data_IF_184306444241
#
_entry.id   IF_184306444241
#
_cell.length_a   1.000
_cell.length_b   1.000
_cell.length_c   1.000
_cell.angle_alpha   90.00
_cell.angle_beta   90.00
_cell.angle_gamma   90.00
#
_symmetry.space_group_name_H-M   'P 1'
#
loop_
_entity.id
_entity.type
_entity.pdbx_description
1 polymer ?
#
# COMPACT_ATOMS: atom_id res chain seq x y z
N UNK A 1 0.97 8.22 -32.80
CA UNK A 1 1.29 6.62 -32.41
C UNK A 1 3.38 6.28 -32.82
N UNK A 2 3.64 7.04 -33.57
CA UNK A 2 5.05 6.64 -33.66
C UNK A 2 5.92 7.24 -32.55
N UNK A 3 5.77 7.80 -31.69
CA UNK A 3 6.26 7.96 -30.64
C UNK A 3 6.03 7.07 -29.22
N UNK A 4 4.83 6.21 -29.67
CA UNK A 4 4.40 4.96 -28.44
C UNK A 4 5.94 3.74 -28.68
N UNK A 5 6.31 3.70 -29.87
CA UNK A 5 7.04 2.33 -30.18
C UNK A 5 8.36 2.94 -29.70
N UNK A 6 8.63 4.12 -29.51
CA UNK A 6 10.02 4.48 -29.30
C UNK A 6 10.75 4.76 -27.76
N UNK A 7 9.62 4.99 -27.08
CA UNK A 7 9.48 5.28 -25.14
C UNK A 7 8.51 4.25 -24.57
N UNK A 8 7.79 3.58 -25.14
CA UNK A 8 7.28 2.06 -24.01
C UNK A 8 8.00 1.42 -24.30
N UNK A 9 8.59 0.80 -25.24
CA UNK A 9 9.14 -0.68 -25.90
C UNK A 9 10.00 -1.65 -25.03
N UNK A 10 10.58 -0.91 -24.02
CA UNK A 10 11.11 -1.74 -22.92
C UNK A 10 10.88 -2.27 -21.80
N UNK A 11 10.28 -1.80 -21.21
CA UNK A 11 9.65 -2.13 -19.80
C UNK A 11 8.22 -2.91 -19.80
N UNK A 12 7.87 -3.98 -19.26
CA UNK A 12 6.92 -5.38 -19.36
C UNK A 12 5.81 -4.44 -18.05
N UNK A 13 4.73 -3.89 -18.29
CA UNK A 13 4.19 -3.45 -17.01
C UNK A 13 3.19 -4.25 -16.62
N UNK A 14 2.35 -5.05 -18.20
CA UNK A 14 0.99 -5.91 -17.94
C UNK A 14 1.11 -7.09 -17.67
N UNK A 15 0.19 -7.75 -17.68
CA UNK A 15 -0.32 -9.20 -18.04
C UNK A 15 -1.96 -9.43 -18.11
N UNK A 16 -2.12 -9.58 -19.44
CA UNK A 16 -3.28 -9.93 -19.96
C UNK A 16 -3.65 -11.33 -20.05
N UNK A 17 -5.03 -11.62 -19.79
CA UNK A 17 -5.35 -13.38 -19.37
C UNK A 17 -6.86 -13.28 -19.96
N UNK A 18 -7.30 -13.71 -21.03
CA UNK A 18 -8.43 -13.89 -21.14
C UNK A 18 -9.11 -15.19 -21.33
N UNK A 19 -10.01 -15.66 -20.53
CA UNK A 19 -10.82 -17.05 -20.29
C UNK A 19 -12.35 -16.87 -21.56
N UNK A 20 -12.18 -17.68 -22.11
CA UNK A 20 -13.27 -18.74 -22.49
C UNK A 20 -14.45 -19.18 -21.77
N UNK A 21 -15.54 -19.68 -22.59
CA UNK A 21 -16.97 -20.46 -21.68
C UNK A 21 -16.32 -21.80 -21.07
N UNK A 22 -15.10 -22.25 -21.29
CA UNK A 22 -14.72 -23.46 -21.69
C UNK A 22 -14.24 -23.39 -20.35
N UNK A 23 -13.51 -22.23 -19.85
CA UNK A 23 -12.97 -21.76 -18.72
C UNK A 23 -11.15 -21.67 -19.06
N UNK A 24 -11.39 -22.08 -20.27
CA UNK A 24 -9.59 -22.10 -20.99
C UNK A 24 -9.17 -20.16 -21.13
N UNK A 25 -8.49 -20.65 -20.20
CA UNK A 25 -7.58 -19.05 -19.92
C UNK A 25 -5.95 -18.90 -20.83
N UNK A 26 -5.78 -18.12 -21.49
CA UNK A 26 -4.92 -17.37 -22.67
C UNK A 26 -4.42 -16.33 -22.17
N UNK A 27 -3.06 -16.88 -21.87
CA UNK A 27 -1.83 -15.23 -21.18
C UNK A 27 -1.34 -14.95 -22.92
N UNK A 28 -1.54 -13.69 -22.95
CA UNK A 28 -1.35 -13.79 -24.15
C UNK A 28 0.13 -12.75 -24.01
N UNK A 29 1.14 -14.09 -24.70
CA UNK A 29 2.71 -13.80 -24.29
C UNK A 29 3.75 -13.61 -22.99
N UNK A 30 3.08 -13.65 -22.43
CA UNK A 30 3.72 -13.00 -20.70
C UNK A 30 3.41 -12.03 -20.48
N UNK A 31 4.68 -11.44 -20.08
CA UNK A 31 4.43 -9.68 -19.67
C UNK A 31 4.69 -8.85 -20.68
N UNK A 32 3.51 -7.97 -20.79
CA UNK A 32 3.55 -6.89 -21.64
C UNK A 32 3.87 -5.78 -21.67
N UNK A 33 4.56 -5.13 -23.07
CA UNK A 33 4.61 -3.71 -23.02
C UNK A 33 3.37 -2.86 -23.02
N UNK A 34 3.45 -1.56 -22.40
CA UNK A 34 2.19 -0.87 -22.72
C UNK A 34 1.60 -0.78 -24.26
N UNK A 35 2.60 -0.48 -25.34
CA UNK A 35 2.46 -1.02 -26.35
C UNK A 35 1.98 -2.27 -26.82
N UNK A 36 1.99 -3.73 -26.77
CA UNK A 36 1.83 -4.70 -26.55
C UNK A 36 0.84 -4.99 -26.20
N UNK A 37 -0.01 -4.68 -24.94
CA UNK A 37 -0.78 -4.17 -24.24
C UNK A 37 -2.15 -3.42 -25.22
N UNK A 38 -1.72 -2.52 -26.00
CA UNK A 38 -2.88 -1.33 -26.77
C UNK A 38 -2.95 -2.53 -28.12
N UNK A 39 -2.00 -3.49 -28.58
CA UNK A 39 -2.10 -4.32 -29.47
C UNK A 39 -3.02 -5.59 -29.37
N UNK A 40 -3.19 -5.91 -27.73
CA UNK A 40 -3.46 -7.06 -27.63
C UNK A 40 -4.64 -6.65 -27.34
N UNK A 41 -5.28 -5.40 -26.78
CA UNK A 41 -6.95 -5.27 -26.26
C UNK A 41 -7.32 -4.78 -27.20
N UNK A 42 -6.53 -4.20 -28.76
CA UNK A 42 -7.25 -4.09 -29.77
C UNK A 42 -8.23 -5.37 -30.74
N UNK A 43 -7.32 -6.75 -30.16
CA UNK A 43 -8.36 -8.05 -30.99
C UNK A 43 -9.38 -7.74 -30.66
N UNK A 44 -10.37 -8.39 -31.52
CA UNK A 44 -11.46 -8.84 -31.13
C UNK A 44 -11.66 -10.19 -29.96
N UNK A 45 -12.21 -9.88 -28.62
CA UNK A 45 -12.58 -10.66 -27.85
C UNK A 45 -13.76 -12.01 -28.12
N UNK A 46 -12.91 -12.68 -28.28
CA UNK A 46 -13.90 -14.45 -28.88
C UNK A 46 -14.35 -14.56 -27.30
N UNK A 47 -13.77 -14.30 -25.85
CA UNK A 47 -14.07 -14.61 -24.98
C UNK A 47 -14.66 -13.80 -24.24
N UNK A 48 -15.15 -14.25 -23.04
CA UNK A 48 -16.19 -13.85 -22.35
C UNK A 48 -15.34 -12.80 -20.99
N UNK A 49 -14.23 -13.20 -20.25
CA UNK A 49 -13.85 -13.07 -18.71
C UNK A 49 -12.21 -12.31 -19.62
N UNK A 50 -11.88 -11.18 -19.01
CA UNK A 50 -10.71 -10.61 -19.69
C UNK A 50 -10.26 -10.04 -17.98
N UNK A 51 -9.15 -10.46 -17.71
CA UNK A 51 -8.11 -10.08 -16.76
C UNK A 51 -7.13 -9.48 -16.66
N UNK A 52 -6.84 -7.87 -16.68
CA UNK A 52 -5.90 -6.97 -16.66
C UNK A 52 -5.12 -6.67 -15.41
N UNK A 53 -3.68 -7.24 -15.70
CA UNK A 53 -3.03 -6.73 -14.10
C UNK A 53 -2.03 -5.69 -14.60
N UNK A 54 -1.68 -4.77 -14.02
CA UNK A 54 -0.60 -3.81 -14.51
C UNK A 54 0.16 -3.27 -13.12
N UNK A 55 1.03 -3.82 -12.89
CA UNK A 55 2.46 -3.17 -12.36
C UNK A 55 2.69 -1.55 -12.22
N UNK A 56 3.21 -0.65 -11.47
CA UNK A 56 3.26 0.35 -11.84
C UNK A 56 2.49 1.74 -12.90
N UNK A 57 1.42 1.47 -12.85
CA UNK A 57 0.89 2.28 -14.35
C UNK A 57 0.87 3.62 -14.60
N UNK A 58 2.08 3.80 -15.57
CA UNK A 58 2.39 4.70 -16.35
C UNK A 58 1.29 5.46 -17.38
N UNK A 59 1.89 6.61 -18.08
CA UNK A 59 0.95 7.67 -18.68
C UNK A 59 0.97 6.44 -20.16
N UNK A 60 1.69 5.59 -20.42
CA UNK A 60 1.56 4.87 -21.88
C UNK A 60 0.53 3.69 -21.86
N UNK A 61 0.55 3.12 -20.30
CA UNK A 61 -0.49 1.98 -20.34
C UNK A 61 -1.63 2.73 -20.12
N UNK A 62 -1.94 4.14 -19.50
CA UNK A 62 -3.34 4.96 -19.07
C UNK A 62 -3.81 4.82 -20.50
N UNK A 63 -2.73 5.55 -21.49
CA UNK A 63 -3.44 5.97 -22.75
C UNK A 63 -3.65 4.50 -23.74
N UNK A 64 -3.44 3.05 -23.60
CA UNK A 64 -3.41 1.71 -24.34
C UNK A 64 -4.74 1.53 -23.61
N UNK A 65 -4.90 1.89 -22.65
CA UNK A 65 -6.54 1.56 -21.28
C UNK A 65 -7.22 2.34 -22.34
N UNK A 66 -7.02 3.78 -22.23
CA UNK A 66 -8.19 4.44 -22.48
C UNK A 66 -8.32 4.51 -24.03
N UNK A 67 -7.47 3.94 -24.94
CA UNK A 67 -7.59 4.29 -26.22
C UNK A 67 -8.04 2.92 -27.22
N UNK A 68 -8.48 1.99 -26.11
CA UNK A 68 -8.84 0.33 -26.22
C UNK A 68 -10.67 0.31 -25.03
N UNK A 69 -10.67 1.00 -24.12
CA UNK A 69 -11.48 1.06 -23.79
C UNK A 69 -13.18 0.93 -24.60
N UNK A 70 -14.04 0.39 -24.23
CA UNK A 70 -15.45 0.11 -24.76
C UNK A 70 -16.01 1.74 -24.45
N UNK A 71 -17.35 2.66 -25.41
CA UNK A 71 -17.43 3.54 -24.50
C UNK A 71 -18.76 3.60 -23.55
N UNK A 72 -18.62 1.58 -23.60
CA UNK A 72 -19.56 1.40 -22.03
C UNK A 72 -18.40 1.04 -21.18
N UNK A 73 -17.38 0.69 -21.06
CA UNK A 73 -16.43 0.75 -20.13
C UNK A 73 -15.49 1.94 -19.67
N UNK A 74 -15.57 3.29 -20.67
CA UNK A 74 -14.71 4.23 -20.48
C UNK A 74 -14.80 4.80 -19.70
N UNK A 75 -16.27 5.49 -18.93
CA UNK A 75 -16.59 5.86 -17.94
C UNK A 75 -16.32 5.50 -16.14
N UNK A 76 -16.38 3.89 -15.98
CA UNK A 76 -15.63 3.56 -15.23
C UNK A 76 -14.27 3.51 -15.30
N UNK A 77 -13.92 2.69 -15.96
CA UNK A 77 -12.39 3.34 -16.22
C UNK A 77 -11.47 4.00 -16.05
N UNK A 78 -11.63 5.04 -16.58
CA UNK A 78 -11.37 6.11 -16.21
C UNK A 78 -11.50 7.04 -14.94
N UNK A 79 -12.72 6.80 -14.30
CA UNK A 79 -12.51 7.58 -12.88
C UNK A 79 -11.89 6.32 -11.94
N UNK A 80 -11.93 4.70 -12.30
CA UNK A 80 -11.02 3.58 -11.75
C UNK A 80 -9.27 4.51 -11.62
N UNK A 81 -8.74 4.61 -12.81
CA UNK A 81 -7.73 4.98 -13.18
C UNK A 81 -7.48 6.21 -12.35
N UNK A 82 -8.41 7.27 -12.23
CA UNK A 82 -8.23 8.94 -11.46
C UNK A 82 -7.72 8.47 -10.06
N UNK A 83 -9.07 7.21 -9.61
CA UNK A 83 -8.87 7.37 -7.78
C UNK A 83 -7.59 6.24 -7.99
N UNK A 84 -7.25 5.75 -8.51
CA UNK A 84 -5.60 4.85 -8.24
C UNK A 84 -4.50 6.30 -8.57
N UNK A 85 -4.60 6.88 -9.69
CA UNK A 85 -3.13 7.96 -8.93
C UNK A 85 -3.14 8.89 -8.27
N UNK A 86 -4.74 9.19 -7.60
CA UNK A 86 -4.78 10.09 -6.15
C UNK A 86 -4.48 9.19 -4.93
N UNK A 87 -3.63 9.84 -4.47
CA UNK A 87 -3.39 9.48 -3.02
C UNK A 87 -4.40 9.51 -2.58
N UNK A 88 -4.89 11.15 -2.48
CA UNK A 88 -5.81 11.53 -1.55
C UNK A 88 -7.47 10.78 -1.62
N UNK A 89 -8.05 9.49 -2.71
CA UNK A 89 -8.81 8.92 -2.45
C UNK A 89 -9.17 8.14 -1.35
N UNK A 90 -8.08 8.12 -0.69
CA UNK A 90 -7.86 6.85 0.49
C UNK A 90 -8.08 5.57 0.64
N UNK A 91 -8.39 4.92 1.28
CA UNK A 91 -8.96 3.99 1.33
C UNK A 91 -10.62 3.43 0.42
N UNK A 92 -11.13 3.01 0.01
CA UNK A 92 -12.57 3.10 -0.95
C UNK A 92 -12.44 1.23 -1.11
N UNK A 93 -14.17 1.13 -1.05
CA UNK A 93 -14.40 0.24 -1.10
C UNK A 93 -16.31 0.15 -1.53
N UNK A 94 -16.17 0.02 -2.91
CA UNK A 94 -17.26 0.37 -3.97
C UNK A 94 -17.86 -0.42 -4.46
N UNK A 95 -19.53 -0.57 -4.53
CA UNK A 95 -20.38 -1.58 -5.12
C UNK A 95 -21.11 -0.75 -5.79
N UNK A 96 -21.75 -0.33 -7.85
CA UNK A 96 -22.57 0.65 -8.19
C UNK A 96 -22.78 -0.41 -9.34
N UNK A 97 -24.07 0.14 -9.40
CA UNK A 97 -24.89 -0.02 -10.79
C UNK A 97 -24.95 1.22 -11.61
N UNK A 98 -24.07 1.08 -12.83
CA UNK A 98 -23.96 2.24 -13.81
C UNK A 98 -24.74 2.38 -14.58
N UNK A 99 -26.05 3.31 -14.34
CA UNK A 99 -27.22 3.80 -14.86
C UNK A 99 -26.83 4.19 -16.24
N UNK A 100 -25.64 4.70 -17.15
CA UNK A 100 -25.38 4.75 -18.22
C UNK A 100 -25.27 4.09 -19.18
N UNK A 101 -26.52 3.88 -20.51
CA UNK A 101 -26.55 3.15 -21.32
C UNK A 101 -26.99 1.83 -20.68
N UNK A 102 -26.51 0.39 -21.24
CA UNK A 102 -27.09 -0.68 -20.69
C UNK A 102 -26.65 -0.78 -19.02
N UNK A 103 -26.84 -1.07 -17.97
CA UNK A 103 -26.64 -1.53 -16.77
C UNK A 103 -25.92 -2.61 -16.54
N UNK A 104 -24.52 -1.77 -15.70
CA UNK A 104 -23.27 -2.79 -15.50
C UNK A 104 -23.29 -2.50 -13.90
N UNK A 105 -22.82 -3.46 -13.48
CA UNK A 105 -21.92 -3.44 -12.05
C UNK A 105 -20.51 -3.18 -12.50
N UNK A 106 -20.29 -2.44 -10.89
CA UNK A 106 -18.79 -2.49 -10.95
C UNK A 106 -18.35 -2.56 -9.29
N UNK A 107 -17.33 -3.55 -9.25
CA UNK A 107 -17.47 -3.88 -7.83
C UNK A 107 -15.71 -3.38 -7.71
N UNK A 108 -15.12 -2.22 -6.73
CA UNK A 108 -13.93 -1.52 -7.11
C UNK A 108 -13.31 -1.04 -5.22
N UNK A 109 -12.70 -1.55 -5.43
CA UNK A 109 -11.83 -1.12 -4.91
C UNK A 109 -10.29 0.00 -4.21
N UNK A 110 -10.10 0.58 -3.59
CA UNK A 110 -8.87 1.11 -3.54
C UNK A 110 -8.07 1.22 -1.98
N UNK A 111 -7.05 0.47 -2.24
CA UNK A 111 -6.18 -0.23 -0.72
C UNK A 111 -4.73 0.29 -0.50
N UNK A 112 -4.68 2.29 -0.48
CA UNK A 112 -3.04 2.80 -0.24
C UNK A 112 -2.65 2.13 1.20
N UNK A 113 -1.44 2.00 1.11
CA UNK A 113 -0.43 1.28 2.14
C UNK A 113 0.55 1.76 1.99
N UNK A 114 1.41 1.54 3.29
CA UNK A 114 2.88 2.26 3.13
C UNK A 114 4.01 0.92 3.38
N UNK A 115 4.40 0.55 2.24
CA UNK A 115 5.78 -0.50 2.45
C UNK A 115 6.94 0.17 3.21
N UNK A 116 7.09 -0.54 4.28
CA UNK A 116 8.98 -0.56 5.20
C UNK A 116 9.91 -1.21 4.76
N UNK A 117 10.72 -0.68 3.99
CA UNK A 117 11.80 -1.73 3.41
C UNK A 117 13.13 -0.81 3.75
N UNK A 118 14.08 -1.70 3.42
CA UNK A 118 15.86 -0.70 3.89
C UNK A 118 16.66 -1.09 2.89
N UNK A 119 16.58 0.47 2.19
CA UNK A 119 17.66 0.75 1.31
C UNK A 119 18.64 1.55 1.02
N UNK A 120 19.85 0.82 0.49
CA UNK A 120 21.19 2.18 0.82
C UNK A 120 20.65 3.47 0.46
N UNK A 121 19.71 3.99 -0.69
CA UNK A 121 19.37 4.80 -1.38
C UNK A 121 17.82 4.66 -1.04
N UNK A 122 16.75 5.99 -0.99
CA UNK A 122 15.78 6.06 -1.39
C UNK A 122 15.58 6.25 -2.43
N UNK A 123 14.70 5.20 -3.17
CA UNK A 123 14.13 5.08 -4.22
C UNK A 123 12.91 5.98 -4.90
N UNK A 124 13.32 6.48 -5.65
CA UNK A 124 11.93 7.71 -5.62
C UNK A 124 10.64 7.38 -6.98
N UNK A 125 9.28 7.44 -7.28
CA UNK A 125 8.58 7.21 -7.82
C UNK A 125 8.93 7.53 -9.10
N UNK A 126 9.15 6.90 -10.32
CA UNK A 126 9.17 8.00 -11.60
C UNK A 126 8.45 8.17 -12.43
N UNK A 127 6.90 8.17 -11.99
CA UNK A 127 6.17 8.34 -12.54
C UNK A 127 5.69 9.95 -11.70
N UNK A 128 6.02 11.36 -12.26
CA UNK A 128 5.79 12.31 -11.46
C UNK A 128 4.69 12.81 -12.01
N UNK A 129 3.90 13.66 -11.16
CA UNK A 129 2.66 15.04 -11.37
C UNK A 129 3.22 15.70 -12.34
N UNK A 130 2.41 16.90 -12.94
CA UNK A 130 2.90 18.06 -13.50
C UNK A 130 3.62 18.99 -12.93
N UNK A 131 3.70 19.14 -11.49
CA UNK A 131 4.85 19.36 -10.72
C UNK A 131 6.23 19.26 -10.91
N UNK A 132 6.38 18.11 -11.04
CA UNK A 132 7.65 17.53 -11.19
C UNK A 132 7.61 16.68 -9.89
N UNK A 133 6.40 16.75 -8.83
CA UNK A 133 6.87 16.01 -7.64
C UNK A 133 6.20 13.68 -7.97
N UNK A 134 7.28 13.44 -7.26
CA UNK A 134 6.80 11.54 -7.64
C UNK A 134 5.16 11.46 -7.12
N UNK A 135 4.78 10.65 -7.89
CA UNK A 135 3.01 10.26 -7.65
C UNK A 135 3.00 9.36 -6.48
N UNK A 136 3.62 9.27 -5.96
CA UNK A 136 4.07 8.44 -4.29
C UNK A 136 4.88 8.93 -4.07
N UNK A 137 4.82 9.25 -2.57
CA UNK A 137 5.92 9.95 -1.94
C UNK A 137 6.85 8.44 -0.92
N UNK A 138 8.02 8.60 -0.92
CA UNK A 138 8.96 7.91 0.05
C UNK A 138 10.01 9.01 1.08
N UNK A 139 9.35 8.20 2.42
CA UNK A 139 10.05 9.37 3.56
C UNK A 139 11.19 8.39 4.22
N UNK A 140 12.61 9.14 4.27
CA UNK A 140 13.50 8.26 5.39
C UNK A 140 12.92 8.20 6.92
N UNK A 141 12.68 7.27 7.67
CA UNK A 141 12.84 7.38 8.80
C UNK A 141 13.39 6.76 9.69
N UNK A 142 14.82 6.47 9.16
CA UNK A 142 15.81 6.41 10.03
C UNK A 142 16.17 7.37 11.37
N UNK A 143 15.54 7.95 11.47
CA UNK A 143 15.51 9.08 12.45
C UNK A 143 14.99 8.41 14.04
N UNK A 144 14.42 7.36 13.81
CA UNK A 144 13.41 6.36 14.75
C UNK A 144 14.84 5.55 15.39
N UNK A 145 15.58 5.62 14.14
CA UNK A 145 16.78 4.22 14.99
C UNK A 145 17.76 5.50 15.55
N UNK A 146 18.33 4.53 16.68
CA UNK A 146 19.55 5.38 18.15
C UNK A 146 20.85 5.41 17.16
N UNK A 147 21.48 6.24 17.80
CA UNK A 147 22.83 7.13 17.20
C UNK A 147 23.60 5.80 16.83
N UNK A 148 23.64 4.86 17.66
CA UNK A 148 24.33 3.25 17.73
C UNK A 148 24.25 2.65 16.60
N UNK A 149 23.02 2.89 15.86
CA UNK A 149 22.27 2.08 14.81
C UNK A 149 22.16 2.82 13.63
N UNK A 150 22.45 4.57 13.74
CA UNK A 150 22.40 5.18 12.61
C UNK A 150 24.08 4.99 11.87
N UNK A 151 24.97 4.49 12.51
CA UNK A 151 26.13 4.30 12.19
C UNK A 151 26.62 2.88 11.72
N UNK A 152 25.62 2.41 11.23
CA UNK A 152 25.60 0.97 10.79
C UNK A 152 25.11 1.16 8.98
N UNK A 153 26.61 0.59 8.41
CA UNK A 153 26.16 0.64 6.71
C UNK A 153 25.13 0.11 6.23
N UNK A 154 24.11 -0.17 6.89
CA UNK A 154 22.95 -1.31 6.43
C UNK A 154 22.04 -0.96 5.77
N UNK A 155 21.74 0.70 5.16
CA UNK A 155 20.83 1.27 4.59
C UNK A 155 20.18 1.94 5.50
N UNK A 156 19.18 2.90 4.73
CA UNK A 156 17.91 3.50 5.70
C UNK A 156 16.79 2.91 6.09
N UNK A 157 16.13 2.85 6.81
CA UNK A 157 14.84 2.35 6.85
C UNK A 157 13.91 3.62 6.80
N UNK A 158 13.20 3.43 5.44
CA UNK A 158 12.18 4.26 4.27
C UNK A 158 10.69 3.28 4.44
N UNK A 159 9.95 4.66 4.53
CA UNK A 159 8.50 3.88 4.02
C UNK A 159 8.18 4.80 2.48
N UNK A 160 7.79 3.40 2.13
CA UNK A 160 6.99 3.90 0.43
C UNK A 160 5.72 3.97 0.50
N UNK A 161 5.20 5.24 0.12
CA UNK A 161 3.68 5.44 -0.23
C UNK A 161 3.24 4.07 -1.32
N UNK A 162 2.23 3.65 -1.11
CA UNK A 162 2.10 2.31 -2.35
C UNK A 162 0.12 2.35 -2.16
N UNK A 163 -0.56 1.55 -3.78
CA UNK A 163 -1.48 1.40 -3.68
C UNK A 163 -2.15 0.27 -4.48
N UNK A 164 -2.86 -0.66 -3.87
CA UNK A 164 -3.17 -1.43 -4.74
C UNK A 164 -5.10 -1.03 -5.00
N UNK A 165 -5.41 -1.52 -6.28
CA UNK A 165 -6.55 -1.01 -6.36
C UNK A 165 -7.49 -2.54 -7.79
N UNK A 166 -8.22 -2.58 -7.60
CA UNK A 166 -9.30 -3.44 -8.38
C UNK A 166 -10.39 -3.07 -8.58
N UNK A 167 -10.78 -3.02 -9.98
CA UNK A 167 -11.60 -3.25 -10.67
C UNK A 167 -12.51 -4.41 -11.17
N UNK A 168 -13.94 -4.56 -11.00
CA UNK A 168 -14.41 -6.04 -11.81
C UNK A 168 -15.50 -4.99 -12.12
N UNK A 169 -15.59 -5.67 -13.53
CA UNK A 169 -17.07 -4.94 -14.25
C UNK A 169 -17.55 -5.33 -15.03
N UNK A 170 -19.18 -6.01 -15.22
CA UNK A 170 -19.72 -6.52 -16.40
C UNK A 170 -21.01 -6.37 -16.90
N UNK A 171 -21.66 -7.39 -17.66
CA UNK A 171 -22.88 -7.22 -17.74
C UNK A 171 -23.64 -8.21 -16.99
N UNK A 172 -22.80 -9.49 -16.48
CA UNK A 172 -23.46 -10.63 -15.98
C UNK A 172 -21.79 -10.97 -15.38
N UNK A 173 -22.50 -12.56 -15.08
CA UNK A 173 -21.15 -13.47 -14.47
C UNK A 173 -20.79 -14.38 -15.37
N UNK A 174 -21.04 -14.48 -16.70
CA UNK A 174 -20.56 -14.71 -17.94
C UNK A 174 -19.51 -13.49 -18.41
N UNK A 175 -19.85 -12.00 -18.42
CA UNK A 175 -18.93 -11.56 -19.43
C UNK A 175 -18.91 -10.26 -18.38
N UNK A 176 -17.50 -10.32 -18.29
CA UNK A 176 -17.07 -9.30 -17.24
C UNK A 176 -15.33 -9.05 -17.53
N UNK A 177 -15.18 -8.15 -17.24
CA UNK A 177 -13.69 -7.60 -16.89
C UNK A 177 -13.15 -7.06 -16.54
N UNK A 178 -11.86 -7.20 -15.21
CA UNK A 178 -11.39 -7.16 -14.40
C UNK A 178 -10.26 -6.38 -14.38
N UNK A 179 -9.71 -5.58 -13.86
CA UNK A 179 -8.26 -4.66 -14.11
C UNK A 179 -7.97 -4.13 -12.35
N UNK A 180 -6.70 -4.92 -12.29
CA UNK A 180 -5.78 -4.53 -11.08
C UNK A 180 -4.58 -3.87 -11.45
N UNK A 181 -4.73 -2.85 -10.51
CA UNK A 181 -3.28 -1.82 -10.69
C UNK A 181 -2.76 -1.87 -9.04
N UNK A 182 -1.31 -1.92 -9.33
CA UNK A 182 0.10 -1.93 -8.14
C UNK A 182 0.96 -1.25 -8.11
N UNK A 183 1.24 -0.73 -7.20
CA UNK A 183 2.61 0.21 -7.06
C UNK A 183 3.59 -0.64 -6.35
N UNK A 184 4.48 -1.20 -7.25
CA UNK A 184 5.68 -2.11 -6.83
C UNK A 184 7.24 -1.51 -7.10
N UNK A 185 7.05 0.29 -7.31
CA UNK A 185 8.18 0.91 -7.66
C UNK A 185 9.38 0.75 -6.76
N UNK A 186 9.29 0.31 -5.66
CA UNK A 186 10.17 0.52 -4.40
C UNK A 186 10.78 -1.40 -4.47
N UNK A 187 10.40 -2.23 -4.89
CA UNK A 187 10.67 -3.64 -5.02
C UNK A 187 12.20 -3.69 -5.54
N UNK A 188 13.05 -4.77 -5.10
CA UNK A 188 14.28 -5.01 -5.41
C UNK A 188 13.87 -6.46 -6.34
N UNK A 189 14.23 -6.73 -7.80
CA UNK A 189 13.89 -7.94 -7.98
C UNK A 189 15.61 -8.99 -7.42
N UNK A 190 16.03 -8.57 -6.64
CA UNK A 190 17.37 -8.93 -5.98
C UNK A 190 16.83 -9.71 -4.47
N UNK A 191 16.22 -8.43 -3.93
CA UNK A 191 16.31 -8.31 -2.73
C UNK A 191 15.42 -9.54 -1.85
N UNK A 192 14.08 -8.32 -2.30
CA UNK A 192 12.63 -9.05 -2.28
C UNK A 192 11.97 -11.03 -2.41
N UNK A 193 11.86 -11.92 -1.57
CA UNK A 193 11.75 -13.03 -2.05
C UNK A 193 10.30 -13.27 -2.31
N UNK A 194 9.16 -12.25 -1.98
CA UNK A 194 7.88 -11.91 -2.13
C UNK A 194 7.49 -11.32 -3.49
N UNK A 195 7.72 -11.00 -4.07
CA UNK A 195 7.99 -10.63 -5.39
C UNK A 195 7.17 -10.67 -6.50
N UNK A 196 5.60 -9.70 -6.37
CA UNK A 196 4.63 -9.63 -6.88
C UNK A 196 5.39 -8.92 -8.64
N UNK A 197 5.73 -9.36 -9.45
CA UNK A 197 6.79 -8.78 -10.69
C UNK A 197 5.99 -9.44 -11.18
N UNK A 198 5.91 -8.66 -12.56
CA UNK A 198 5.43 -9.93 -14.03
C UNK A 198 6.22 -10.92 -14.37
N UNK A 199 7.52 -10.64 -14.03
CA UNK A 199 8.63 -11.47 -14.20
C UNK A 199 8.16 -13.11 -13.60
N UNK A 200 8.32 -12.74 -11.94
CA UNK A 200 8.10 -13.69 -11.29
C UNK A 200 6.85 -14.38 -11.63
N UNK A 201 5.92 -13.88 -12.07
CA UNK A 201 4.68 -15.17 -12.49
C UNK A 201 4.94 -15.28 -13.90
N UNK A 202 5.56 -14.83 -14.55
CA UNK A 202 6.23 -15.15 -16.22
C UNK A 202 7.07 -16.74 -15.58
N UNK A 203 8.01 -16.51 -14.49
CA UNK A 203 8.99 -17.85 -14.46
C UNK A 203 8.16 -18.89 -13.72
N UNK A 204 7.37 -19.00 -12.73
CA UNK A 204 6.93 -19.40 -12.61
C UNK A 204 5.56 -20.62 -13.21
N UNK A 205 4.70 -19.67 -14.54
CA UNK A 205 4.16 -20.37 -15.78
C UNK A 205 5.30 -21.20 -16.09
N UNK A 206 6.51 -20.98 -16.56
CA UNK A 206 7.66 -21.27 -17.31
C UNK A 206 8.48 -22.37 -16.78
N UNK A 207 8.48 -22.14 -15.52
CA UNK A 207 9.24 -23.55 -14.50
C UNK A 207 8.67 -24.70 -14.00
N UNK A 208 6.99 -24.02 -13.85
CA UNK A 208 6.38 -25.01 -13.01
C UNK A 208 5.55 -25.69 -13.76
N UNK A 209 5.22 -24.74 -14.74
CA UNK A 209 3.84 -24.78 -15.73
C UNK A 209 2.29 -24.75 -14.83
N UNK A 210 2.69 -23.83 -13.82
CA UNK A 210 1.70 -23.59 -12.84
C UNK A 210 1.24 -21.98 -13.25
N UNK A 211 -0.29 -21.81 -13.64
CA UNK A 211 -0.22 -19.88 -13.78
C UNK A 211 -1.22 -19.95 -13.04
N UNK A 212 -0.39 -18.82 -12.22
CA UNK A 212 -0.69 -18.43 -10.66
C UNK A 212 -1.47 -17.10 -11.30
N UNK A 213 -2.29 -16.54 -10.79
CA UNK A 213 -3.44 -15.27 -10.80
C UNK A 213 -2.93 -14.23 -9.79
N UNK A 214 -2.44 -13.25 -10.84
CA UNK A 214 -2.08 -12.09 -9.93
C UNK A 214 -2.65 -10.77 -9.40
N UNK A 215 -4.08 -11.37 -9.41
CA UNK A 215 -5.11 -10.58 -8.28
C UNK A 215 -4.70 -11.07 -7.05
N UNK A 216 -4.69 -12.31 -6.97
CA UNK A 216 -4.55 -13.25 -5.68
C UNK A 216 -3.51 -13.34 -4.94
N UNK A 217 -2.24 -12.24 -5.35
CA UNK A 217 -0.79 -12.30 -5.60
C UNK A 217 -0.39 -13.73 -5.63
N UNK A 218 -0.66 -14.61 -6.41
CA UNK A 218 0.02 -15.30 -6.82
C UNK A 218 -0.67 -16.91 -5.49
N UNK A 219 -1.65 -16.32 -5.02
CA UNK A 219 -2.02 -17.56 -3.55
C UNK A 219 -3.14 -18.53 -4.73
N UNK A 220 -3.84 -18.20 -5.35
CA UNK A 220 -4.12 -19.26 -6.60
C UNK A 220 -4.24 -19.24 -7.93
N UNK A 221 -4.36 -20.04 -8.33
CA UNK A 221 -4.44 -20.51 -10.02
C UNK A 221 -5.38 -19.60 -10.70
N UNK A 222 -4.99 -19.28 -12.15
CA UNK A 222 -5.29 -18.85 -13.03
C UNK A 222 -7.05 -19.16 -13.35
N UNK A 223 -6.74 -21.01 -13.49
CA UNK A 223 -7.90 -21.58 -13.85
C UNK A 223 -8.51 -21.74 -12.83
N UNK A 224 -8.66 -21.77 -11.58
CA UNK A 224 -9.53 -22.13 -10.56
C UNK A 224 -9.96 -20.74 -10.59
N UNK A 225 -9.43 -19.78 -10.95
CA UNK A 225 -10.57 -18.26 -10.82
C UNK A 225 -12.25 -18.60 -10.90
N UNK A 226 -12.79 -18.45 -9.83
CA UNK A 226 -13.96 -18.63 -9.84
C UNK A 226 -14.55 -17.46 -11.16
N UNK A 227 -15.51 -18.37 -11.73
CA UNK A 227 -16.63 -17.60 -12.96
C UNK A 227 -17.30 -16.57 -12.46
N UNK A 228 -17.91 -16.50 -11.16
CA UNK A 228 -18.63 -15.54 -10.54
C UNK A 228 -17.71 -14.20 -10.00
N UNK A 229 -17.98 -13.11 -10.92
CA UNK A 229 -17.80 -11.87 -10.62
C UNK A 229 -17.40 -11.55 -9.18
N UNK A 230 -17.94 -11.84 -8.15
CA UNK A 230 -18.72 -11.23 -7.03
C UNK A 230 -17.67 -11.36 -5.87
N UNK A 231 -17.94 -13.10 -6.57
CA UNK A 231 -17.22 -14.51 -5.67
C UNK A 231 -15.74 -13.90 -5.84
N UNK A 232 -14.70 -13.66 -7.13
CA UNK A 232 -13.72 -13.28 -7.09
C UNK A 232 -13.19 -12.02 -6.90
N UNK A 233 -14.40 -11.00 -7.05
CA UNK A 233 -14.08 -10.07 -6.15
C UNK A 233 -14.04 -10.22 -4.93
N UNK A 234 -14.63 -10.77 -4.23
CA UNK A 234 -14.58 -10.78 -2.14
C UNK A 234 -13.23 -11.72 -2.69
N UNK A 235 -12.74 -13.37 -3.08
CA UNK A 235 -11.75 -13.27 -2.58
C UNK A 235 -10.14 -13.00 -2.90
N UNK A 236 -10.51 -12.05 -4.22
CA UNK A 236 -9.42 -10.99 -4.74
C UNK A 236 -9.18 -9.77 -3.17
N UNK A 237 -10.20 -9.38 -2.61
CA UNK A 237 -10.06 -8.43 -1.71
C UNK A 237 -9.84 -8.83 -0.76
N UNK A 238 -10.12 -10.04 -0.17
CA UNK A 238 -9.97 -10.72 1.10
C UNK A 238 -7.80 -10.57 1.11
N UNK A 239 -7.55 -11.70 0.05
CA UNK A 239 -6.10 -11.53 -0.38
C UNK A 239 -5.44 -10.28 -0.10
N UNK A 240 -5.43 -9.06 -0.82
CA UNK A 240 -5.10 -7.73 -1.16
C UNK A 240 -5.27 -7.13 0.41
N UNK A 241 -6.12 -7.24 1.09
CA UNK A 241 -6.25 -6.80 1.99
C UNK A 241 -5.53 -7.50 3.58
N UNK A 242 -5.16 -8.49 2.80
CA UNK A 242 -4.42 -9.76 4.08
C UNK A 242 -3.20 -9.37 3.97
N UNK A 243 -2.67 -9.12 2.90
CA UNK A 243 -1.34 -8.60 2.31
C UNK A 243 -0.85 -7.13 2.39
N UNK A 244 -1.84 -6.09 2.56
CA UNK A 244 -1.87 -4.87 2.96
C UNK A 244 -1.85 -4.96 4.48
N UNK A 245 -2.60 -5.49 5.77
CA UNK A 245 -2.55 -6.47 6.62
C UNK A 245 -1.20 -6.67 6.93
N UNK A 246 -0.69 -7.28 6.21
CA UNK A 246 1.03 -7.43 6.65
C UNK A 246 2.03 -6.64 6.66
N UNK A 247 2.00 -5.38 5.71
CA UNK A 247 2.65 -4.35 5.45
C UNK A 247 2.69 -3.26 6.92
N UNK A 248 1.03 -3.25 7.05
CA UNK A 248 1.05 -2.93 8.44
C UNK A 248 1.19 -2.96 9.98
N UNK A 249 1.00 -4.24 10.15
CA UNK A 249 1.22 -5.23 10.80
C UNK A 249 3.01 -5.24 10.99
N UNK A 250 3.63 -5.07 10.12
CA UNK A 250 5.56 -5.25 10.15
C UNK A 250 5.29 -3.34 10.54
N UNK A 251 5.16 -2.78 9.69
CA UNK A 251 5.55 -1.20 10.60
C UNK A 251 5.13 -0.74 11.48
N UNK A 252 4.08 -1.29 12.22
CA UNK A 252 3.50 -1.01 13.54
C UNK A 252 4.26 -1.79 14.34
N UNK A 253 5.09 -2.71 14.08
CA UNK A 253 6.06 -3.52 15.02
C UNK A 253 7.10 -2.75 14.69
N UNK A 254 7.65 -2.34 14.07
CA UNK A 254 8.89 -1.60 14.10
C UNK A 254 8.52 -0.40 14.45
N UNK A 255 7.89 -0.02 14.15
CA UNK A 255 7.60 1.89 15.17
C UNK A 255 7.25 1.38 16.55
N UNK A 256 7.03 0.52 16.86
CA UNK A 256 6.85 0.31 18.55
C UNK A 256 8.40 -0.64 19.28
N UNK A 257 9.07 -1.17 18.44
CA UNK A 257 10.18 -0.95 19.08
C UNK A 257 11.45 -0.08 18.92
N UNK A 258 11.76 0.35 17.83
CA UNK A 258 12.35 1.72 17.53
C UNK A 258 12.28 2.87 18.81
N UNK A 259 10.62 3.38 18.83
CA UNK A 259 10.21 3.94 20.13
C UNK A 259 10.92 3.05 21.33
N UNK A 260 10.73 1.98 21.65
CA UNK A 260 11.30 1.89 23.16
C UNK A 260 12.36 1.60 22.74
N UNK A 261 13.38 1.52 22.64
CA UNK A 261 14.89 1.38 21.90
C UNK A 261 15.13 3.32 22.19
N UNK A 262 14.68 3.80 21.09
CA UNK A 262 15.45 5.36 21.31
C UNK A 262 14.50 5.82 23.03
N UNK A 263 13.77 5.21 23.39
CA UNK A 263 13.79 6.05 24.66
C UNK A 263 14.60 5.25 26.04
N UNK A 264 14.62 4.18 25.46
CA UNK A 264 15.57 3.44 26.55
C UNK A 264 17.29 4.11 26.07
N UNK A 265 17.31 4.50 25.50
CA UNK A 265 18.95 4.58 24.84
C UNK A 265 19.40 6.41 25.35
N UNK A 266 17.96 7.35 25.10
CA UNK A 266 18.30 8.73 25.82
C UNK A 266 17.79 8.31 27.02
N UNK A 267 16.98 7.77 28.17
CA UNK A 267 17.32 7.53 29.35
C UNK A 267 18.82 7.07 30.01
N UNK A 268 18.94 6.68 28.97
CA UNK A 268 20.91 6.01 29.56
C UNK A 268 21.48 7.42 29.46
N UNK A 269 21.54 7.48 28.11
CA UNK A 269 22.18 8.89 28.05
C UNK A 269 21.89 10.31 28.58
N UNK A 270 21.07 10.35 29.46
CA UNK A 270 20.48 11.69 30.31
C UNK A 270 21.53 10.80 31.38
N UNK A 271 21.05 10.18 32.13
CA UNK A 271 21.39 9.77 33.15
C UNK A 271 23.25 10.13 32.98
N UNK A 272 23.71 9.43 32.34
CA UNK A 272 25.45 9.72 32.15
C UNK A 272 25.82 11.26 32.05
N UNK A 273 24.95 12.35 31.56
CA UNK A 273 25.27 13.46 31.21
C UNK A 273 24.99 14.10 32.78
N UNK A 274 23.90 13.75 33.34
CA UNK A 274 23.70 13.93 34.55
C UNK A 274 24.53 13.49 35.68
N UNK A 275 25.15 12.63 35.73
CA UNK A 275 26.39 11.45 36.51
C UNK A 275 27.99 12.44 36.40
N UNK A 276 28.32 12.96 34.90
CA UNK A 276 29.49 14.09 34.41
C UNK A 276 29.68 15.31 34.90
N UNK A 277 28.19 15.84 35.35
CA UNK A 277 28.27 17.14 35.72
C UNK A 277 28.27 17.43 37.29
N UNK A 278 28.05 15.97 38.36
CA UNK A 278 28.14 16.37 39.49
C UNK A 278 29.88 16.26 39.90
N UNK A 279 30.86 16.11 39.27
CA UNK A 279 32.18 15.71 39.32
C UNK A 279 32.58 17.02 38.67
N UNK A 280 32.73 18.29 39.40
CA UNK A 280 32.85 19.49 39.60
C UNK A 280 34.15 20.03 39.84
N UNK A 281 35.65 19.75 39.84
CA UNK A 281 36.54 20.80 40.05
C UNK A 281 35.62 22.17 39.66
N UNK A 282 35.78 22.90 40.06
CA UNK A 282 35.62 24.48 40.39
C UNK A 282 35.82 25.55 38.79
N UNK A 283 36.36 25.08 38.19
CA UNK A 283 37.14 25.52 36.61
C UNK A 283 36.52 25.35 35.36
N UNK A 284 35.55 24.06 35.86
CA UNK A 284 35.17 23.62 34.17
C UNK A 284 33.31 23.51 34.17
N UNK A 285 32.50 24.96 34.17
CA UNK A 285 31.10 24.94 34.37
C UNK A 285 30.68 24.80 32.76
N UNK A 286 31.68 24.68 31.81
CA UNK A 286 30.17 24.70 30.14
C UNK A 286 30.04 23.48 29.75
N UNK A 287 30.91 22.21 29.51
CA UNK A 287 31.04 21.55 28.97
C UNK A 287 29.28 20.39 29.49
N UNK A 288 29.29 20.38 30.87
CA UNK A 288 27.89 19.17 31.10
C UNK A 288 26.41 19.77 30.78
N UNK A 289 26.23 21.03 30.83
CA UNK A 289 25.03 21.95 30.09
C UNK A 289 24.96 21.66 28.97
N UNK A 290 26.17 22.13 28.13
CA UNK A 290 25.98 22.34 26.73
C UNK A 290 25.12 20.51 26.38
N UNK A 291 25.71 19.61 26.72
CA UNK A 291 25.61 18.16 26.43
C UNK A 291 23.88 17.91 26.53
N UNK A 292 23.83 18.47 27.84
CA UNK A 292 22.01 18.45 28.49
C UNK A 292 21.34 18.80 27.23
N UNK A 293 22.13 20.23 27.25
CA UNK A 293 20.99 20.76 26.18
C UNK A 293 20.80 20.00 24.50
N UNK A 294 21.75 19.77 24.32
CA UNK A 294 21.71 19.35 22.95
C UNK A 294 20.90 18.02 22.75
N UNK A 295 20.90 16.91 23.98
CA UNK A 295 20.41 15.64 24.14
C UNK A 295 18.43 16.25 24.28
N UNK A 296 18.19 17.25 24.77
CA UNK A 296 16.96 17.79 24.96
C UNK A 296 16.28 18.02 23.81
N UNK A 297 17.47 19.21 22.59
CA UNK A 297 16.88 19.54 20.97
C UNK A 297 17.00 17.99 20.38
N UNK A 298 17.72 17.33 20.76
CA UNK A 298 17.64 16.07 19.49
C UNK A 298 16.27 14.93 20.19
N UNK A 299 15.77 14.97 21.24
CA UNK A 299 14.52 14.61 21.87
C UNK A 299 13.37 15.39 21.42
N UNK A 300 13.23 16.90 21.25
CA UNK A 300 12.30 17.58 21.03
C UNK A 300 12.15 17.32 19.10
N UNK A 301 13.33 17.20 18.64
CA UNK A 301 13.11 17.11 17.26
C UNK A 301 12.38 15.72 16.61
N UNK A 302 13.25 14.60 17.39
CA UNK A 302 12.51 12.90 17.11
C UNK A 302 11.27 13.56 17.43
N UNK A 303 10.62 13.83 18.64
CA UNK A 303 9.25 13.62 18.56
C UNK A 303 8.19 14.68 18.52
N UNK A 304 8.77 15.31 17.82
CA UNK A 304 8.13 16.26 16.46
C UNK A 304 7.67 15.44 15.15
N UNK A 305 8.68 15.04 14.52
CA UNK A 305 8.85 13.84 13.57
C UNK A 305 8.02 12.54 13.66
N UNK A 306 8.23 11.92 14.97
CA UNK A 306 7.44 10.82 15.53
C UNK A 306 6.02 10.60 15.93
N UNK A 307 5.85 12.30 16.50
CA UNK A 307 4.09 12.10 15.83
C UNK A 307 3.72 12.29 15.00
N UNK A 308 4.02 13.13 14.19
CA UNK A 308 3.99 13.47 12.71
C UNK A 308 3.52 12.36 12.13
N UNK A 309 4.51 11.33 11.53
CA UNK A 309 4.36 10.11 11.17
C UNK A 309 3.27 8.98 11.96
N UNK A 310 3.15 8.70 13.28
CA UNK A 310 2.70 8.29 14.33
C UNK A 310 0.43 9.04 13.50
N UNK A 311 0.33 10.44 12.92
CA UNK A 311 -0.84 10.72 13.11
C UNK A 311 -1.15 10.43 11.42
N UNK A 312 -0.27 10.23 10.70
CA UNK A 312 -0.09 10.16 8.99
C UNK A 312 -0.46 8.44 9.41
N UNK A 313 0.01 7.97 9.88
CA UNK A 313 -0.36 6.39 10.27
C UNK A 313 -1.64 5.99 10.89
N UNK A 314 -2.18 6.69 11.96
CA UNK A 314 -3.66 6.54 12.52
C UNK A 314 -4.50 6.79 11.61
N UNK A 315 -4.53 8.44 10.96
CA UNK A 315 -5.53 8.74 9.86
C UNK A 315 -5.86 7.79 8.62
N UNK A 316 -4.72 7.29 8.43
CA UNK A 316 -4.95 5.98 7.04
C UNK A 316 -5.45 4.69 7.84
N UNK A 317 -5.35 4.37 8.77
CA UNK A 317 -5.92 2.81 9.24
C UNK A 317 -7.24 3.33 10.01
N UNK A 318 -7.49 4.25 10.30
CA UNK A 318 -8.68 4.76 10.82
C UNK A 318 -10.00 5.04 9.55
N UNK A 319 -9.62 5.25 8.18
CA UNK A 319 -10.22 5.50 7.36
C UNK A 319 -10.42 4.11 6.55
N UNK A 320 -9.64 3.26 6.59
CA UNK A 320 -9.70 1.54 6.01
C UNK A 320 -10.80 1.20 7.07
N UNK A 321 -10.77 0.96 7.77
CA UNK A 321 -11.42 0.49 8.99
C UNK A 321 -13.00 1.39 9.13
N UNK A 322 -13.03 2.77 8.69
CA UNK A 322 -14.21 3.10 8.61
C UNK A 322 -14.95 2.97 7.16
N UNK A 323 -13.96 2.79 5.97
CA UNK A 323 -14.82 1.88 4.80
C UNK A 323 -14.68 0.69 4.63
N UNK A 324 -14.19 -0.45 5.77
CA UNK A 324 -14.76 -1.64 5.74
C UNK A 324 -16.08 -1.74 6.66
N UNK A 325 -16.24 -0.89 7.72
CA UNK A 325 -17.50 -0.87 8.49
C UNK A 325 -18.63 -0.10 7.26
N UNK A 326 -18.45 0.43 6.74
CA UNK A 326 -18.85 0.96 5.59
C UNK A 326 -19.74 -0.31 4.78
N UNK A 327 -18.44 -0.93 4.32
CA UNK A 327 -18.66 -2.07 3.23
C UNK A 327 -19.73 -3.30 4.09
N UNK A 328 -19.74 -3.94 5.51
CA UNK A 328 -19.77 -4.40 6.06
C UNK A 328 -21.67 -4.30 6.68
N UNK A 329 -21.65 -2.58 6.37
CA UNK A 329 -23.12 -2.35 6.83
C UNK A 329 -24.30 -1.83 5.90
N UNK A 330 -23.32 -1.93 4.40
CA UNK A 330 -24.28 -0.97 3.33
C UNK A 330 -23.92 -2.49 2.28
N UNK A 331 -22.63 -2.72 1.87
CA UNK A 331 -21.95 -3.05 0.54
C UNK A 331 -22.14 -4.87 0.93
N UNK A 332 -22.16 -5.63 1.99
CA UNK A 332 -22.30 -6.87 2.10
C UNK A 332 -23.53 -7.11 1.55
N UNK A 333 -24.84 -6.84 1.57
CA UNK A 333 -25.73 -7.29 1.05
C UNK A 333 -25.66 -7.66 -0.21
N UNK A 334 -25.28 -7.12 -0.94
CA UNK A 334 -25.22 -6.63 -2.52
C UNK A 334 -24.44 -8.46 -2.79
N UNK A 335 -23.85 -9.06 -2.20
CA UNK A 335 -23.07 -10.22 -1.88
C UNK A 335 -23.85 -11.69 -1.66
N UNK A 336 -24.72 -10.98 -0.82
CA UNK A 336 -25.93 -12.32 0.15
C UNK A 336 -26.82 -12.18 -0.87
N UNK A 337 -27.81 -11.66 -1.61
CA UNK A 337 -28.90 -11.49 -2.05
C UNK A 337 -29.17 -12.75 -3.88
N UNK A 338 -27.61 -13.23 -3.71
CA UNK A 338 -27.48 -13.86 -5.48
C UNK A 338 -27.39 -15.18 -5.35
N UNK A 339 -27.12 -16.05 -4.30
CA UNK A 339 -27.35 -17.63 -4.07
C UNK A 339 -28.91 -18.37 -3.83
N UNK A 340 -29.39 -18.41 -5.11
CA UNK A 340 -30.75 -18.67 -5.49
C UNK A 340 -31.42 -19.79 -4.31
N UNK A 341 -29.89 -20.16 -3.60
CA UNK A 341 -29.91 -21.00 -2.68
C UNK A 341 -29.59 -20.12 -1.38
N UNK A 342 -30.51 -20.43 -0.28
CA UNK A 342 -30.27 -20.06 1.10
C UNK A 342 -29.31 -20.10 1.59
N UNK A 343 -27.94 -20.10 1.20
CA UNK A 343 -26.75 -20.74 1.45
C UNK A 343 -25.36 -19.49 0.49
N UNK A 344 -24.87 -18.76 0.77
CA UNK A 344 -23.84 -18.05 0.47
C UNK A 344 -22.57 -19.06 0.32
N UNK A 345 -22.17 -18.93 -0.75
CA UNK A 345 -20.87 -19.70 -1.25
C UNK A 345 -19.76 -20.06 -0.26
N UNK A 346 -19.36 -21.31 -0.11
CA UNK A 346 -18.49 -21.14 0.94
C UNK A 346 -17.00 -20.65 0.79
N UNK A 347 -16.82 -20.48 -0.42
CA UNK A 347 -15.54 -19.77 -0.95
C UNK A 347 -15.78 -18.02 -0.02
N UNK A 348 -17.21 -17.51 -0.36
CA UNK A 348 -17.56 -16.42 -0.50
C UNK A 348 -17.69 -16.03 1.32
N UNK A 349 -18.23 -17.05 1.89
CA UNK A 349 -18.05 -17.07 3.40
C UNK A 349 -16.65 -16.85 4.11
N UNK A 350 -16.00 -17.94 3.42
CA UNK A 350 -14.46 -17.55 3.59
C UNK A 350 -14.08 -15.73 3.49
N UNK A 351 -13.77 -15.70 2.62
CA UNK A 351 -13.52 -14.51 2.00
C UNK A 351 -13.89 -13.44 2.72
N UNK A 352 -15.29 -13.53 2.79
CA UNK A 352 -15.92 -12.33 4.24
C UNK A 352 -15.47 -12.63 5.25
N UNK A 353 -15.15 -14.00 6.00
CA UNK A 353 -14.49 -13.62 7.38
C UNK A 353 -13.17 -13.35 7.87
N UNK A 354 -12.46 -13.55 6.08
CA UNK A 354 -10.88 -12.52 6.28
C UNK A 354 -11.26 -11.64 6.20
N UNK A 355 -12.09 -10.84 5.37
CA UNK A 355 -12.16 -9.55 5.12
C UNK A 355 -12.44 -8.42 6.80
N UNK A 356 -13.44 -9.48 7.41
CA UNK A 356 -13.45 -9.16 8.93
C UNK A 356 -12.44 -9.45 9.98
N UNK A 357 -11.80 -10.62 9.60
CA UNK A 357 -10.60 -10.46 10.48
C UNK A 357 -9.62 -9.46 10.27
N UNK A 358 -9.31 -9.14 8.89
CA UNK A 358 -8.77 -8.04 8.93
C UNK A 358 -9.08 -6.47 9.36
N UNK A 359 -10.03 -6.34 9.04
CA UNK A 359 -10.95 -5.02 9.66
C UNK A 359 -10.44 -4.92 11.36
N UNK A 360 -10.61 -6.13 12.26
CA UNK A 360 -10.24 -6.77 13.70
C UNK A 360 -9.12 -6.57 13.96
N UNK A 361 -8.38 -6.74 13.03
CA UNK A 361 -7.05 -6.48 13.16
C UNK A 361 -5.97 -4.81 12.74
N UNK A 362 -6.66 -4.33 11.95
CA UNK A 362 -6.22 -2.92 11.29
C UNK A 362 -6.97 -1.95 12.92
N UNK A 363 -7.70 -2.35 13.05
CA UNK A 363 -8.84 -1.83 14.60
C UNK A 363 -7.86 -1.35 15.63
N UNK A 364 -7.11 -3.13 16.07
CA UNK A 364 -5.93 -3.35 16.61
C UNK A 364 -4.84 -2.28 16.56
N UNK A 365 -4.33 -1.98 15.47
CA UNK A 365 -3.49 -1.28 14.83
C UNK A 365 -3.57 -0.19 15.70
N UNK A 366 -4.64 0.41 14.71
CA UNK A 366 -4.84 1.68 15.60
C UNK A 366 -4.72 2.20 16.42
N UNK A 367 -5.59 1.54 17.61
CA UNK A 367 -5.29 1.42 19.31
C UNK A 367 -4.12 1.54 19.27
N UNK A 368 -3.32 0.55 19.04
CA UNK A 368 -2.14 0.32 19.54
C UNK A 368 -1.27 1.92 19.03
N UNK A 369 -0.92 2.41 17.88
CA UNK A 369 -0.66 3.47 17.67
C UNK A 369 -1.08 4.53 18.12
N UNK A 370 -2.03 5.17 18.57
CA UNK A 370 -2.93 5.55 19.36
C UNK A 370 -2.65 5.78 20.67
N UNK A 371 -1.85 4.47 21.36
CA UNK A 371 -1.47 5.02 22.60
C UNK A 371 -0.34 4.96 22.59
N UNK A 372 0.66 4.75 21.80
CA UNK A 372 1.83 5.55 21.42
C UNK A 372 1.99 6.42 21.16
N UNK A 373 1.17 7.40 20.76
CA UNK A 373 1.01 8.49 20.47
C UNK A 373 0.90 9.74 21.96
N UNK A 374 -0.39 9.17 22.52
CA UNK A 374 -0.79 9.22 23.75
C UNK A 374 0.83 9.25 25.03
N UNK A 375 1.43 8.56 24.88
CA UNK A 375 2.57 7.57 25.54
C UNK A 375 3.52 8.81 25.51
N UNK A 376 3.87 9.41 24.72
CA UNK A 376 4.34 9.89 24.22
C UNK A 376 4.17 11.45 24.37
N UNK A 377 3.34 11.77 24.61
CA UNK A 377 2.44 13.04 24.81
C UNK A 377 2.65 12.73 26.77
N UNK A 378 2.27 12.29 27.30
CA UNK A 378 2.49 12.35 28.73
C UNK A 378 3.83 11.91 29.89
N UNK A 379 4.58 11.62 29.05
CA UNK A 379 6.16 10.74 29.68
C UNK A 379 6.96 11.15 29.32
N UNK A 380 6.64 12.91 28.40
CA UNK A 380 7.96 14.13 28.61
C UNK A 380 7.90 15.77 28.70
N UNK A 381 6.71 16.02 28.54
CA UNK A 381 6.41 17.36 29.65
C UNK A 381 6.78 17.70 30.81
N UNK A 382 7.05 16.21 31.53
CA UNK A 382 7.41 16.15 32.73
C UNK A 382 8.87 16.27 32.87
N UNK A 383 9.71 15.69 31.83
CA UNK A 383 11.21 16.37 31.86
C UNK A 383 11.47 17.07 31.14
N UNK A 384 10.94 17.77 30.23
CA UNK A 384 11.01 19.20 30.08
C UNK A 384 10.94 20.49 30.72
N UNK A 385 9.78 20.53 31.31
CA UNK A 385 9.56 21.37 32.28
C UNK A 385 10.21 21.87 33.11
N UNK A 386 10.93 20.55 34.08
CA UNK A 386 11.84 21.16 35.33
C UNK A 386 12.93 21.41 35.13
N UNK A 387 13.48 22.18 33.88
CA UNK A 387 14.56 22.99 33.70
C UNK A 387 14.34 25.04 33.58
N UNK A 388 14.87 25.27 34.69
CA UNK A 388 15.17 26.75 34.43
C UNK A 388 15.08 27.42 33.27
N UNK A 389 15.79 26.76 31.86
CA UNK A 389 16.93 27.55 31.54
C UNK A 389 15.74 27.44 30.02
N UNK A 390 14.96 26.64 29.71
CA UNK A 390 13.84 26.70 28.89
C UNK A 390 13.02 28.22 28.28
N UNK A 391 13.02 28.57 29.86
CA UNK A 391 12.00 30.28 29.06
C UNK A 391 12.54 31.59 28.59
N UNK A 392 14.45 30.96 29.01
CA UNK A 392 15.19 32.05 28.83
C UNK A 392 15.37 32.01 27.11
N UNK A 393 15.40 31.10 25.83
CA UNK A 393 15.35 30.72 24.94
C UNK A 393 14.51 31.21 23.54
N UNK A 394 13.15 30.72 24.31
CA UNK A 394 11.63 31.52 24.04
C UNK A 394 11.76 33.02 23.64
N UNK A 395 12.28 33.72 24.21
CA UNK A 395 12.36 35.42 24.20
C UNK A 395 13.32 35.96 23.43
N UNK A 396 14.74 35.24 22.51
CA UNK A 396 15.55 35.88 22.07
C UNK A 396 15.24 36.00 20.59
#
# INVERSE_FOLDING_TARGET
MQGLEKTAGSLKVSLLDDTDDGGCSSLHGGGLTAFDLYKALRRPVEENIRRIYVANIDRWTVLSLAATASESQAAALGEFIYRHLQWNTGTRLDNRIIPDGIPRYALEFHLPFYALRKHKKTLRDLRTRRTGEPLRQSQDVSFLRTLLEKNDNSGNDIIYQAKVSCLVSGWDRYSWVAYMFIDLYFEESHVDEDLESITDYEQHLRDDGVRLDPFTAGETTSHAALREPREYFLQVLAVRLSKTKHEWKHLVAYIDEAIKTYMSDYKIRLEQAESSSGSANPGGSGKGNTARTTLQLELHEWLKMTTALLRELINTIEEYVRELDRFFSKGVHYFRSFTHSTNVSGPAIVSLTTIQGVRDELERLSIKLQDFKDNLSKDIPRQVIMSPHFRAAQKA
#
